data_IF_365526715208
#
_entry.id   IF_365526715208
#
_cell.length_a   1.000
_cell.length_b   1.000
_cell.length_c   1.000
_cell.angle_alpha   90.00
_cell.angle_beta   90.00
_cell.angle_gamma   90.00
#
_symmetry.space_group_name_H-M   'P 1'
#
loop_
_entity.id
_entity.type
_entity.pdbx_description
1 polymer ?
#
# COMPACT_ATOMS: atom_id res chain seq x y z
N UNK A 1 15.57 11.76 -26.37
CA UNK A 1 16.68 10.96 -26.31
C UNK A 1 15.90 10.75 -24.70
N UNK A 2 17.03 9.51 -24.65
CA UNK A 2 16.62 8.70 -23.34
C UNK A 2 17.28 9.41 -22.47
N UNK A 3 16.59 9.22 -21.00
CA UNK A 3 17.86 9.40 -20.07
C UNK A 3 17.59 8.80 -18.69
N UNK A 4 18.62 8.49 -17.72
CA UNK A 4 18.97 8.07 -16.64
C UNK A 4 18.81 8.89 -15.53
N UNK A 5 18.04 8.85 -14.58
CA UNK A 5 18.24 9.93 -13.54
C UNK A 5 18.64 9.22 -12.32
N UNK A 6 19.16 9.49 -10.88
CA UNK A 6 19.12 9.00 -9.64
C UNK A 6 18.41 10.13 -9.12
N UNK A 7 18.14 9.51 -8.22
CA UNK A 7 17.50 10.97 -6.79
C UNK A 7 17.15 9.70 -5.17
N UNK A 8 17.29 10.53 -4.60
CA UNK A 8 16.59 9.77 -3.21
C UNK A 8 15.27 10.44 -2.39
N UNK A 9 14.94 11.82 -3.71
CA UNK A 9 13.59 12.01 -3.38
C UNK A 9 12.49 11.20 -4.19
N UNK A 10 11.43 10.65 -3.58
CA UNK A 10 10.63 9.83 -4.25
C UNK A 10 9.90 10.74 -5.53
N UNK A 11 9.27 12.06 -4.29
CA UNK A 11 8.62 13.19 -5.22
C UNK A 11 9.49 13.56 -6.65
N UNK A 12 10.64 13.60 -6.91
CA UNK A 12 11.00 13.85 -8.38
C UNK A 12 10.53 12.73 -8.98
N UNK A 13 11.03 11.60 -8.78
CA UNK A 13 10.76 10.00 -9.23
C UNK A 13 9.68 10.15 -9.94
N UNK A 14 8.38 10.71 -8.83
CA UNK A 14 6.85 10.25 -9.78
C UNK A 14 6.59 11.13 -10.64
N UNK A 15 7.04 12.80 -10.21
CA UNK A 15 6.70 13.91 -11.13
C UNK A 15 7.36 13.58 -12.68
N UNK A 16 8.51 13.12 -12.63
CA UNK A 16 9.34 12.95 -13.82
C UNK A 16 9.24 11.68 -14.74
N UNK A 17 9.60 10.78 -13.71
CA UNK A 17 9.79 9.34 -14.70
C UNK A 17 8.42 8.77 -15.22
N UNK A 18 9.45 8.14 -16.75
CA UNK A 18 8.19 7.20 -17.14
C UNK A 18 8.19 5.89 -16.79
N UNK A 19 9.16 5.49 -15.92
CA UNK A 19 9.31 4.45 -15.45
C UNK A 19 10.72 4.74 -13.88
N UNK A 20 10.08 4.13 -12.82
CA UNK A 20 11.23 3.85 -11.59
C UNK A 20 11.77 2.71 -11.14
N UNK A 21 13.06 2.62 -11.25
CA UNK A 21 13.59 1.42 -10.70
C UNK A 21 14.36 1.14 -9.38
N UNK A 22 13.06 1.01 -8.16
CA UNK A 22 13.65 0.92 -6.83
C UNK A 22 14.71 0.17 -6.40
N UNK A 23 15.63 0.46 -5.51
CA UNK A 23 16.92 -0.17 -5.40
C UNK A 23 17.20 -0.69 -3.90
N UNK A 24 17.72 -1.60 -3.77
CA UNK A 24 18.03 -1.88 -2.24
C UNK A 24 19.51 -3.14 -2.04
N UNK A 25 19.70 -2.69 -1.54
CA UNK A 25 21.53 -3.77 -1.69
C UNK A 25 21.96 -3.84 -3.01
N UNK A 26 22.11 -3.15 -3.43
CA UNK A 26 22.98 -2.93 -4.95
C UNK A 26 21.92 -3.54 -6.30
N UNK A 27 20.57 -3.93 -5.34
CA UNK A 27 19.82 -4.86 -6.60
C UNK A 27 18.30 -4.36 -6.64
N UNK A 28 18.14 -4.08 -8.31
CA UNK A 28 17.28 -3.66 -8.17
C UNK A 28 15.78 -4.84 -7.50
N UNK A 29 15.11 -3.92 -7.03
CA UNK A 29 13.80 -4.80 -6.41
C UNK A 29 12.53 -4.86 -7.08
N UNK A 30 12.27 -4.04 -7.58
CA UNK A 30 11.01 -3.80 -8.48
C UNK A 30 11.33 -2.44 -9.58
N UNK A 31 10.67 -2.56 -10.90
CA UNK A 31 10.49 -1.74 -11.88
C UNK A 31 9.03 -1.54 -12.50
N UNK A 32 8.64 -0.31 -12.85
CA UNK A 32 7.56 0.04 -13.25
C UNK A 32 7.25 1.36 -13.09
N UNK A 33 6.17 1.84 -13.47
CA UNK A 33 5.26 3.04 -13.75
C UNK A 33 5.29 3.53 -11.94
N UNK A 34 5.48 4.74 -12.13
CA UNK A 34 5.52 5.29 -11.15
C UNK A 34 3.89 4.59 -9.69
N UNK A 35 2.53 4.42 -10.91
CA UNK A 35 1.54 4.54 -10.60
C UNK A 35 1.14 2.57 -10.02
N UNK A 36 2.19 2.00 -11.48
CA UNK A 36 2.39 0.58 -10.95
C UNK A 36 2.72 0.05 -9.69
N UNK A 37 3.88 1.20 -9.70
CA UNK A 37 4.88 0.46 -8.09
C UNK A 37 4.69 1.23 -7.06
N UNK A 38 3.24 1.94 -6.96
CA UNK A 38 2.54 2.80 -5.79
C UNK A 38 1.77 1.98 -5.55
N UNK A 39 0.57 1.52 -6.45
CA UNK A 39 -0.54 0.49 -6.11
C UNK A 39 -0.37 -0.78 -5.91
N UNK A 40 0.60 -1.37 -6.84
CA UNK A 40 1.26 -2.84 -6.75
C UNK A 40 2.44 -3.06 -6.45
N UNK A 41 2.93 -2.56 -5.37
CA UNK A 41 4.33 -2.93 -4.55
C UNK A 41 4.70 -4.34 -4.31
N UNK A 42 5.45 -5.28 -5.15
CA UNK A 42 6.20 -6.42 -4.76
C UNK A 42 6.31 -6.75 -3.12
N UNK A 43 6.80 -5.64 -2.11
CA UNK A 43 6.94 -6.23 -1.27
C UNK A 43 6.81 -4.41 0.15
N UNK A 44 6.80 -4.96 0.99
CA UNK A 44 6.92 -4.27 2.10
C UNK A 44 7.83 -3.02 1.62
N UNK A 45 9.29 -2.95 1.51
CA UNK A 45 10.10 -2.11 1.38
C UNK A 45 9.97 -1.05 0.15
N UNK A 46 9.43 -2.03 -1.03
CA UNK A 46 9.26 -0.69 -1.82
C UNK A 46 7.53 -0.14 -1.88
N UNK A 47 6.80 -0.38 -0.96
CA UNK A 47 5.16 0.17 -0.51
C UNK A 47 6.07 1.18 0.58
N UNK A 48 6.34 1.11 1.54
CA UNK A 48 7.07 2.13 2.32
C UNK A 48 7.80 3.27 1.72
N UNK A 49 9.03 2.95 0.96
CA UNK A 49 9.74 3.52 0.03
C UNK A 49 8.61 4.71 -1.04
N UNK A 50 7.48 4.55 -1.84
CA UNK A 50 7.02 4.96 -2.63
C UNK A 50 5.99 6.06 -1.83
N UNK A 51 5.27 5.66 -0.06
CA UNK A 51 4.43 6.23 0.38
C UNK A 51 4.05 6.14 1.74
N UNK A 52 3.37 6.95 2.42
CA UNK A 52 3.08 6.13 3.49
C UNK A 52 2.14 4.88 3.48
N UNK A 53 2.02 4.11 4.29
CA UNK A 53 1.74 2.86 4.56
C UNK A 53 0.72 2.99 5.56
N UNK A 54 -0.51 2.00 6.06
CA UNK A 54 -0.73 1.42 7.38
C UNK A 54 -1.07 -0.27 6.78
N UNK A 55 -0.72 -0.56 7.91
CA UNK A 55 -0.63 -2.28 7.72
C UNK A 55 -1.90 -3.08 8.55
N UNK A 56 -2.48 -3.43 8.44
CA UNK A 56 -3.48 -4.24 9.39
C UNK A 56 -3.31 -5.58 8.99
N UNK A 57 -3.10 -6.43 10.85
CA UNK A 57 -2.60 -7.56 10.46
C UNK A 57 -4.38 -8.46 10.10
N UNK A 58 -4.35 -9.00 9.32
CA UNK A 58 -5.72 -9.46 8.51
C UNK A 58 -5.15 -11.58 8.65
N UNK A 59 -6.87 -12.06 8.42
CA UNK A 59 -7.15 -13.45 8.49
C UNK A 59 -7.95 -13.56 7.28
N UNK A 60 -7.72 -14.44 6.49
CA UNK A 60 -8.36 -14.90 5.08
C UNK A 60 -9.25 -16.06 5.56
N UNK A 61 -10.09 -16.36 5.98
CA UNK A 61 -10.68 -17.82 6.36
C UNK A 61 -11.28 -18.46 5.52
N UNK A 62 -12.39 -19.25 5.41
CA UNK A 62 -12.96 -20.13 3.86
C UNK A 62 -14.02 -19.08 2.92
N UNK A 63 -14.34 -19.14 1.68
CA UNK A 63 -15.49 -18.72 1.12
C UNK A 63 -14.40 -17.17 1.38
N UNK A 64 -13.14 -16.79 0.99
CA UNK A 64 -12.95 -15.90 0.80
C UNK A 64 -13.11 -14.82 2.02
N UNK A 65 -13.43 -14.97 2.74
CA UNK A 65 -13.78 -14.02 4.09
C UNK A 65 -12.77 -13.51 4.81
N UNK A 66 -12.39 -12.14 4.44
CA UNK A 66 -11.25 -11.71 5.46
C UNK A 66 -11.90 -10.89 6.94
N UNK A 67 -11.40 -11.10 7.50
CA UNK A 67 -11.48 -10.53 9.21
C UNK A 67 -9.65 -9.49 9.41
N UNK A 68 -10.08 -8.44 9.44
CA UNK A 68 -9.32 -7.71 10.06
C UNK A 68 -10.02 -6.63 11.20
N UNK A 69 -9.55 -5.83 11.99
CA UNK A 69 -9.53 -5.05 12.65
C UNK A 69 -10.39 -4.06 12.43
N UNK A 70 -11.03 -3.66 11.17
CA UNK A 70 -11.75 -2.24 11.05
C UNK A 70 -13.09 -3.08 10.36
N UNK A 71 -13.26 -4.95 10.27
CA UNK A 71 -14.35 -4.92 9.88
C UNK A 71 -14.34 -6.47 8.97
N UNK A 72 -15.36 -7.09 8.55
CA UNK A 72 -15.00 -8.48 7.76
C UNK A 72 -15.53 -8.09 6.31
N UNK A 73 -15.01 -8.56 5.39
CA UNK A 73 -14.78 -8.16 4.50
C UNK A 73 -15.33 -9.51 3.32
N UNK A 74 -16.18 -9.73 2.28
CA UNK A 74 -15.95 -10.60 1.46
C UNK A 74 -15.69 -10.55 0.22
N UNK A 75 -14.19 -10.69 -0.40
CA UNK A 75 -12.86 -10.97 -1.16
C UNK A 75 -14.31 -11.68 -2.46
N UNK A 76 -13.39 -10.97 -3.51
CA UNK A 76 -14.20 -11.53 -4.98
C UNK A 76 -12.77 -13.04 -4.98
N UNK A 77 -13.98 -14.09 -5.50
CA UNK A 77 -13.44 -15.27 -5.47
C UNK A 77 -12.31 -15.38 -6.23
N UNK A 78 -12.31 -14.56 -7.24
CA UNK A 78 -11.64 -14.80 -8.68
C UNK A 78 -10.00 -13.91 -7.97
N UNK A 79 -9.84 -13.54 -6.80
CA UNK A 79 -8.11 -13.24 -6.25
C UNK A 79 -7.75 -14.31 -5.33
N UNK A 80 -8.56 -15.53 -5.73
CA UNK A 80 -7.57 -16.92 -5.08
C UNK A 80 -6.54 -16.65 -4.03
N UNK A 81 -6.98 -16.46 -2.77
CA UNK A 81 -5.87 -16.27 -1.98
C UNK A 81 -6.55 -17.32 -0.70
N UNK A 82 -5.37 -17.78 -0.41
CA UNK A 82 -5.26 -19.17 0.48
C UNK A 82 -5.64 -18.95 1.61
N UNK A 83 -6.27 -19.80 2.66
CA UNK A 83 -6.50 -19.46 3.95
C UNK A 83 -5.48 -18.92 4.75
N UNK A 84 -5.23 -18.12 5.41
CA UNK A 84 -4.40 -17.95 6.63
C UNK A 84 -4.05 -16.64 6.98
N UNK A 85 -3.18 -16.14 7.68
CA UNK A 85 -2.56 -14.19 8.14
C UNK A 85 -1.86 -13.59 6.88
N UNK A 86 -2.46 -12.48 6.76
CA UNK A 86 -2.19 -11.80 6.10
C UNK A 86 -1.57 -10.59 6.53
N UNK A 87 -0.95 -9.68 6.38
CA UNK A 87 -1.36 -8.11 6.19
C UNK A 87 -1.24 -7.15 5.15
N UNK A 88 -2.48 -6.19 5.26
CA UNK A 88 -3.40 -5.45 4.76
C UNK A 88 -2.74 -4.06 4.48
N UNK A 89 -2.20 -4.34 3.48
CA UNK A 89 -1.60 -2.66 3.09
C UNK A 89 -2.95 -1.79 2.65
N UNK A 90 -2.85 -0.82 3.54
CA UNK A 90 -3.51 0.23 3.27
C UNK A 90 -3.35 1.84 3.01
N UNK A 91 -3.52 2.24 1.94
CA UNK A 91 -2.70 3.85 1.77
C UNK A 91 -3.57 4.53 2.28
N UNK A 92 -3.20 5.68 3.14
CA UNK A 92 -4.39 6.81 3.69
C UNK A 92 -5.15 7.22 2.63
N UNK A 93 -5.20 7.30 1.61
CA UNK A 93 -6.02 7.64 0.64
C UNK A 93 -7.40 7.04 0.25
N UNK A 94 -7.42 5.65 1.07
CA UNK A 94 -8.05 4.72 0.66
C UNK A 94 -9.50 4.79 1.67
N UNK A 95 -8.70 5.85 2.77
CA UNK A 95 -9.50 5.38 4.32
C UNK A 95 -10.49 6.69 4.40
N UNK A 96 -11.79 6.35 4.09
CA UNK A 96 -12.53 7.39 4.37
C UNK A 96 -12.91 7.45 5.96
N UNK A 97 -13.01 8.32 6.86
CA UNK A 97 -13.21 8.79 8.22
C UNK A 97 -14.63 9.50 7.84
N UNK A 98 -15.55 8.69 8.79
CA UNK A 98 -17.04 9.35 8.83
C UNK A 98 -16.93 9.73 10.65
N UNK A 99 -17.35 10.53 10.94
CA UNK A 99 -17.83 11.15 12.38
C UNK A 99 -18.88 10.71 12.76
N UNK A 100 -18.57 9.71 14.05
CA UNK A 100 -19.86 8.82 14.82
C UNK A 100 -19.83 9.25 16.10
N UNK A 101 -21.06 9.78 16.84
CA UNK A 101 -20.94 10.39 18.27
C UNK A 101 -21.06 9.29 19.25
N UNK A 102 -21.00 7.72 18.75
CA UNK A 102 -20.64 6.50 19.36
C UNK A 102 -19.32 6.23 19.18
N UNK A 103 -18.26 6.71 18.25
CA UNK A 103 -17.08 6.17 17.54
C UNK A 103 -16.12 6.14 18.53
N UNK A 104 -15.46 5.08 18.98
CA UNK A 104 -14.08 4.83 19.66
C UNK A 104 -13.06 5.05 19.51
N UNK A 105 -12.64 6.02 18.19
CA UNK A 105 -11.67 6.56 17.53
C UNK A 105 -11.57 7.79 18.17
N UNK A 106 -10.30 8.45 18.36
CA UNK A 106 -10.23 9.74 18.73
C UNK A 106 -9.01 10.32 17.94
N UNK A 107 -9.09 11.65 17.48
CA UNK A 107 -8.26 12.31 16.09
C UNK A 107 -7.25 12.77 17.33
N UNK A 108 -5.51 11.87 17.19
CA UNK A 108 -4.43 12.46 17.90
C UNK A 108 -3.88 13.74 16.96
N UNK A 109 -3.68 13.70 15.83
CA UNK A 109 -3.47 14.68 15.14
C UNK A 109 -4.06 14.99 14.31
N UNK A 110 -4.08 16.12 13.72
CA UNK A 110 -4.47 16.47 12.03
C UNK A 110 -3.36 17.17 11.36
N UNK A 111 -3.28 16.84 10.53
CA UNK A 111 -2.10 17.47 9.27
C UNK A 111 -2.67 18.09 8.72
N UNK A 112 -3.06 19.88 8.48
CA UNK A 112 -3.39 20.60 7.41
C UNK A 112 -2.54 20.93 5.96
#
# INVERSE_FOLDING_TARGET
>A
MPAIFVTHSKEEAFAFADKIAVMDQGKIVQIGTPTQLYHNPINHFVADFLGSTNYLNCEIQAEQVLKSPIGTYHLFPEMGYATGRYQWLLRPEQILLKLDQFGQGTVMDKLF
#
